data_IF_151183983309
#
_entry.id   IF_151183983309
#
_cell.length_a   1.000
_cell.length_b   1.000
_cell.length_c   1.000
_cell.angle_alpha   90.00
_cell.angle_beta   90.00
_cell.angle_gamma   90.00
#
_symmetry.space_group_name_H-M   'P 1'
#
loop_
_entity.id
_entity.type
_entity.pdbx_description
1 polymer ?
#
# COMPACT_ATOMS: atom_id res chain seq x y z
N UNK A 1 8.57 7.49 -0.11
CA UNK A 1 7.24 6.93 -0.55
C UNK A 1 7.65 5.64 -1.00
N UNK A 2 7.39 4.41 -0.43
CA UNK A 2 7.69 3.32 -1.34
C UNK A 2 6.50 2.55 -2.08
N UNK A 3 6.66 2.08 -3.70
CA UNK A 3 5.87 1.90 -4.54
C UNK A 3 5.98 0.39 -5.05
N UNK A 4 5.48 -0.30 -4.95
CA UNK A 4 5.73 -1.92 -5.09
C UNK A 4 5.30 -2.04 -6.49
N UNK A 5 5.10 -2.81 -7.77
CA UNK A 5 4.19 -3.44 -8.79
C UNK A 5 5.14 -4.88 -8.05
N UNK A 6 3.65 -5.48 -7.37
CA UNK A 6 3.36 -6.72 -7.11
C UNK A 6 3.49 -7.74 -8.01
N UNK A 7 3.17 -7.23 -9.52
CA UNK A 7 2.92 -8.30 -10.64
C UNK A 7 4.98 -8.70 -10.71
N UNK A 8 5.12 -7.23 -10.98
CA UNK A 8 6.81 -7.30 -11.77
C UNK A 8 7.70 -8.14 -10.91
N UNK A 9 7.62 -7.71 -9.35
CA UNK A 9 8.66 -6.99 -7.99
C UNK A 9 9.15 -6.27 -8.42
N UNK A 10 9.47 -5.34 -8.55
CA UNK A 10 10.21 -4.06 -8.98
C UNK A 10 9.89 -2.50 -8.53
N UNK A 11 10.12 -1.50 -7.94
CA UNK A 11 9.88 -0.77 -7.85
C UNK A 11 9.90 0.60 -8.63
N UNK A 12 8.90 1.17 -8.48
CA UNK A 12 8.39 2.18 -9.37
C UNK A 12 9.00 3.58 -8.36
N UNK A 13 9.39 4.69 -9.53
CA UNK A 13 9.92 5.64 -9.20
C UNK A 13 8.45 6.43 -9.15
N UNK A 14 7.35 6.61 -10.03
CA UNK A 14 6.05 7.46 -10.06
C UNK A 14 4.89 6.44 -10.41
N UNK A 15 4.22 6.69 -9.67
CA UNK A 15 2.83 6.39 -10.24
C UNK A 15 2.04 7.14 -10.25
N UNK A 16 0.87 7.34 -11.30
CA UNK A 16 -0.34 8.13 -11.32
C UNK A 16 -1.69 6.90 -10.90
N UNK A 17 -2.58 7.27 -10.06
CA UNK A 17 -3.84 6.45 -9.62
C UNK A 17 -5.01 7.69 -10.09
N UNK A 18 -5.55 6.20 -11.29
CA UNK A 18 -7.24 6.87 -11.80
C UNK A 18 -8.19 6.69 -11.19
N UNK A 19 -8.87 7.04 -10.17
CA UNK A 19 -10.06 6.45 -9.01
C UNK A 19 -11.16 7.10 -9.52
N UNK A 20 -12.18 6.34 -9.37
CA UNK A 20 -13.60 7.27 -9.08
C UNK A 20 -14.24 7.82 -8.15
N UNK A 21 -15.11 7.87 -7.69
CA UNK A 21 -15.34 9.03 -6.76
C UNK A 21 -15.22 7.86 -5.62
N UNK A 22 -16.24 6.59 -5.63
CA UNK A 22 -16.51 5.27 -4.66
C UNK A 22 -14.75 4.91 -4.40
N UNK A 23 -14.11 4.52 -5.22
CA UNK A 23 -12.36 3.98 -5.07
C UNK A 23 -12.11 5.12 -4.20
N UNK A 24 -12.09 6.37 -4.81
CA UNK A 24 -11.11 7.44 -3.59
C UNK A 24 -11.71 7.97 -2.11
N UNK A 25 -13.11 7.68 -2.20
CA UNK A 25 -13.61 7.30 -1.07
C UNK A 25 -13.09 6.24 0.01
N UNK A 26 -13.34 4.93 -0.14
CA UNK A 26 -12.85 4.07 0.25
C UNK A 26 -11.40 3.81 0.53
N UNK A 27 -10.52 4.53 -0.39
CA UNK A 27 -8.94 4.64 0.20
C UNK A 27 -8.65 5.68 1.19
N UNK A 28 -9.83 6.64 0.79
CA UNK A 28 -9.78 7.68 2.42
C UNK A 28 -9.92 6.94 3.67
N UNK A 29 -11.23 6.20 3.53
CA UNK A 29 -11.85 5.50 4.81
C UNK A 29 -10.34 4.37 4.80
N UNK A 30 -9.91 3.31 4.25
CA UNK A 30 -9.21 2.68 4.62
C UNK A 30 -7.71 3.28 5.11
N UNK A 31 -7.35 4.54 4.59
CA UNK A 31 -6.03 5.15 5.06
C UNK A 31 -6.88 5.89 6.44
N UNK A 32 -7.69 6.30 7.11
CA UNK A 32 -8.50 6.80 8.46
C UNK A 32 -8.59 5.44 9.10
N UNK A 33 -8.75 4.61 8.46
CA UNK A 33 -8.58 3.03 9.71
C UNK A 33 -7.27 2.50 9.87
N UNK A 34 -6.47 2.85 9.02
CA UNK A 34 -4.88 2.29 9.03
C UNK A 34 -4.19 3.11 10.28
N UNK A 35 -4.46 4.44 10.52
CA UNK A 35 -4.09 5.34 11.06
C UNK A 35 -4.05 5.65 12.58
N UNK A 36 -5.74 4.80 12.76
CA UNK A 36 -6.17 4.33 13.98
C UNK A 36 -5.67 3.65 14.89
N UNK A 37 -4.70 1.84 13.65
CA UNK A 37 -3.93 1.06 13.95
C UNK A 37 -3.44 0.56 13.23
N UNK A 38 -1.86 1.51 13.29
CA UNK A 38 -1.29 1.16 12.01
C UNK A 38 -0.20 0.09 12.54
N UNK A 39 -0.08 -0.70 13.32
CA UNK A 39 0.34 -2.05 13.34
C UNK A 39 -0.23 -3.15 12.29
N UNK A 40 0.46 -3.63 12.05
CA UNK A 40 0.11 -4.67 10.91
C UNK A 40 -1.00 -4.85 10.19
N UNK A 41 -1.61 -4.01 9.91
CA UNK A 41 -2.74 -3.63 8.89
C UNK A 41 -2.25 -3.14 7.72
N UNK A 42 -3.03 -3.84 6.68
CA UNK A 42 -2.70 -3.06 5.31
C UNK A 42 -4.12 -2.72 4.96
N UNK A 43 -4.70 -2.09 4.08
CA UNK A 43 -5.92 -1.61 3.05
C UNK A 43 -5.92 -1.73 1.98
N UNK A 44 -6.71 -3.05 1.37
CA UNK A 44 -7.04 -3.04 0.18
C UNK A 44 -8.47 -2.25 -0.69
N UNK A 45 -8.08 -1.58 -1.66
CA UNK A 45 -8.96 -1.09 -2.71
C UNK A 45 -9.06 -1.58 -4.10
N UNK A 46 -10.45 -2.00 -4.35
CA UNK A 46 -10.47 -2.78 -5.55
C UNK A 46 -11.48 -1.79 -6.70
N UNK A 47 -11.05 -1.91 -7.74
CA UNK A 47 -11.93 -2.05 -8.58
C UNK A 47 -13.50 -2.35 -8.21
N UNK A 48 -14.49 -1.92 -8.96
CA UNK A 48 -16.31 -2.14 -8.46
C UNK A 48 -16.01 -4.14 -9.09
N UNK A 49 -15.03 -4.61 -10.14
CA UNK A 49 -15.09 -5.68 -10.56
C UNK A 49 -14.26 -6.91 -10.23
N UNK A 50 -13.36 -6.21 -9.11
CA UNK A 50 -12.48 -6.70 -8.39
C UNK A 50 -10.69 -7.48 -9.52
N UNK A 51 -10.50 -6.41 -10.54
CA UNK A 51 -9.70 -7.06 -11.48
C UNK A 51 -8.46 -6.09 -11.01
N UNK A 52 -9.04 -5.06 -10.75
CA UNK A 52 -7.50 -4.00 -10.07
C UNK A 52 -8.00 -3.73 -8.81
N UNK A 53 -6.35 -3.32 -8.38
CA UNK A 53 -6.33 -3.14 -6.77
C UNK A 53 -5.41 -2.30 -6.32
N UNK A 54 -5.55 -1.68 -5.10
CA UNK A 54 -4.27 -0.92 -4.59
C UNK A 54 -4.57 -1.23 -3.03
N UNK A 55 -3.06 -1.73 -2.53
CA UNK A 55 -2.78 -2.58 -1.67
C UNK A 55 -1.95 -1.54 -0.62
N UNK A 56 -2.55 -0.29 0.29
CA UNK A 56 -2.04 0.65 0.96
C UNK A 56 -1.49 0.28 2.98
N UNK A 57 -0.04 0.21 3.04
CA UNK A 57 0.30 -0.34 3.82
C UNK A 57 1.44 0.88 5.00
N UNK A 58 0.85 0.76 6.43
CA UNK A 58 1.47 1.94 6.79
C UNK A 58 2.66 1.22 7.76
N UNK A 59 4.05 1.43 8.03
CA UNK A 59 4.35 1.19 8.26
C UNK A 59 5.75 2.04 9.51
N UNK A 60 6.13 1.59 10.72
CA UNK A 60 6.90 2.08 11.80
C UNK A 60 8.31 1.36 11.17
N UNK A 61 9.59 2.07 11.22
CA UNK A 61 10.40 1.24 11.22
C UNK A 61 11.10 0.61 12.36
N UNK A 62 10.40 0.99 13.41
CA UNK A 62 10.74 -0.01 14.57
C UNK A 62 9.45 -1.27 15.11
N UNK A 63 8.68 -1.53 13.77
CA UNK A 63 7.80 -2.88 13.48
C UNK A 63 7.94 -3.55 12.00
N UNK A 64 8.90 -4.48 11.38
CA UNK A 64 9.16 -4.74 10.37
C UNK A 64 9.02 -6.05 10.10
N UNK A 65 8.92 -6.54 11.25
CA UNK A 65 8.35 -7.92 11.25
C UNK A 65 7.67 -8.67 10.68
N UNK A 66 6.78 -8.03 10.17
CA UNK A 66 5.27 -8.50 9.43
C UNK A 66 5.20 -8.37 8.06
N UNK A 67 5.97 -7.55 7.57
CA UNK A 67 6.45 -7.80 6.09
C UNK A 67 7.33 -8.84 5.65
N UNK A 68 6.85 -8.95 4.55
CA UNK A 68 7.62 -10.09 3.68
C UNK A 68 9.14 -8.80 3.39
N UNK A 69 10.39 -10.27 3.10
CA UNK A 69 11.35 -9.85 2.82
C UNK A 69 11.84 -8.87 1.48
N UNK A 70 11.35 -8.84 0.88
CA UNK A 70 10.72 -7.56 -0.28
C UNK A 70 10.37 -6.30 0.02
N UNK A 71 9.94 -6.58 0.35
CA UNK A 71 8.81 -5.50 1.13
C UNK A 71 9.79 -4.27 2.57
N UNK A 72 10.52 -5.04 3.30
CA UNK A 72 11.41 -5.12 3.83
C UNK A 72 13.12 -4.53 3.43
N UNK A 73 13.04 -5.14 1.97
CA UNK A 73 14.25 -4.70 1.72
C UNK A 73 13.56 -3.03 1.04
N UNK A 74 12.70 -2.85 0.44
CA UNK A 74 12.02 -1.93 -0.19
C UNK A 74 11.98 -0.66 0.97
N UNK A 75 11.30 -0.89 1.91
CA UNK A 75 11.37 -0.25 2.88
C UNK A 75 12.48 0.64 3.50
N UNK A 76 13.66 -0.18 3.08
CA UNK A 76 15.17 0.13 3.81
C UNK A 76 15.98 0.87 2.97
N UNK A 77 16.00 0.12 1.65
CA UNK A 77 16.87 0.20 1.04
C UNK A 77 16.46 1.46 -0.36
N UNK A 78 15.79 1.65 -0.69
CA UNK A 78 15.07 2.62 -1.41
C UNK A 78 15.19 3.60 -1.00
N UNK A 79 16.26 4.55 -1.38
CA UNK A 79 16.26 6.09 -0.99
C UNK A 79 15.15 7.26 -1.51
#
# INVERSE_FOLDING_TARGET
>A
MRILDEVSDMSLENVILYLTISEASELRDSIDELLKKPLNNHGHVSSENFQKEITVCIYDLTNLDEFNERSKDLIINDK
#
